data_IF_322627168988
#
_entry.id   IF_322627168988
#
_cell.length_a   1.000
_cell.length_b   1.000
_cell.length_c   1.000
_cell.angle_alpha   90.00
_cell.angle_beta   90.00
_cell.angle_gamma   90.00
#
_symmetry.space_group_name_H-M   'P 1'
#
loop_
_entity.id
_entity.type
_entity.pdbx_description
1 polymer ?
#
# COMPACT_ATOMS: atom_id res chain seq x y z
N UNK A 1 -24.98 -52.95 -36.44
CA UNK A 1 -24.82 -51.35 -36.91
C UNK A 1 -24.03 -50.97 -35.41
N UNK A 2 -22.81 -49.77 -36.29
CA UNK A 2 -22.01 -49.45 -35.70
C UNK A 2 -22.06 -48.10 -34.32
N UNK A 3 -22.03 -48.78 -33.56
CA UNK A 3 -21.48 -47.77 -32.36
C UNK A 3 -19.91 -47.21 -32.60
N UNK A 4 -20.28 -45.51 -32.05
CA UNK A 4 -18.76 -45.25 -32.22
C UNK A 4 -18.99 -43.89 -31.63
N UNK A 5 -17.72 -43.35 -30.92
CA UNK A 5 -17.63 -42.12 -30.48
C UNK A 5 -17.94 -41.50 -29.36
N UNK A 6 -17.58 -40.84 -28.44
CA UNK A 6 -16.22 -40.38 -27.82
C UNK A 6 -15.98 -40.43 -26.55
N UNK A 7 -14.93 -41.01 -26.29
CA UNK A 7 -14.44 -40.34 -24.48
C UNK A 7 -13.31 -39.80 -25.31
N UNK A 8 -13.84 -38.40 -24.81
CA UNK A 8 -12.05 -37.66 -24.17
C UNK A 8 -11.33 -37.98 -23.04
N UNK A 9 -11.05 -38.74 -22.60
CA UNK A 9 -9.84 -39.12 -21.68
C UNK A 9 -8.93 -37.42 -21.42
N UNK A 10 -9.81 -36.65 -20.45
CA UNK A 10 -8.80 -35.37 -19.88
C UNK A 10 -7.85 -35.85 -19.13
N UNK A 11 -6.56 -36.52 -19.13
CA UNK A 11 -5.25 -36.68 -18.22
C UNK A 11 -5.36 -35.69 -17.58
N UNK A 12 -5.67 -34.80 -16.19
CA UNK A 12 -4.91 -33.94 -15.01
C UNK A 12 -3.65 -34.81 -14.36
N UNK A 13 -3.07 -34.47 -14.95
CA UNK A 13 -1.22 -34.40 -14.75
C UNK A 13 -1.50 -33.97 -13.09
N UNK A 14 -1.80 -34.86 -12.14
CA UNK A 14 -1.50 -34.56 -10.62
C UNK A 14 -0.43 -34.78 -10.07
N UNK A 15 0.83 -33.72 -10.23
CA UNK A 15 2.20 -34.52 -9.69
C UNK A 15 1.98 -34.41 -8.14
N UNK A 16 1.49 -35.20 -6.97
CA UNK A 16 2.30 -35.58 -6.02
C UNK A 16 3.73 -35.28 -5.76
N UNK A 17 3.89 -33.81 -5.31
CA UNK A 17 5.28 -34.07 -4.25
C UNK A 17 4.88 -34.33 -2.80
N UNK A 18 5.52 -35.58 -2.59
CA UNK A 18 5.62 -36.06 -1.21
C UNK A 18 7.07 -35.97 -0.97
N UNK A 19 7.37 -35.06 -0.14
CA UNK A 19 8.87 -34.91 -0.24
C UNK A 19 9.31 -34.04 1.01
N UNK A 20 9.37 -35.57 2.69
CA UNK A 20 9.93 -35.21 3.91
C UNK A 20 10.45 -33.85 4.66
N UNK A 21 9.74 -34.46 5.16
CA UNK A 21 10.14 -33.47 6.78
C UNK A 21 10.96 -33.76 6.83
N UNK A 22 12.27 -32.60 6.82
CA UNK A 22 12.90 -31.95 7.54
C UNK A 22 13.19 -30.13 7.31
N UNK A 23 12.35 -29.72 8.67
CA UNK A 23 11.76 -28.60 9.42
C UNK A 23 13.12 -27.50 9.26
N UNK A 24 13.78 -26.88 8.17
CA UNK A 24 14.03 -26.19 7.98
C UNK A 24 13.05 -24.87 7.33
N UNK A 25 12.55 -23.88 8.51
CA UNK A 25 11.56 -22.78 8.00
C UNK A 25 11.82 -22.00 6.62
N UNK A 26 11.88 -22.61 5.88
CA UNK A 26 12.27 -22.04 4.46
C UNK A 26 10.72 -21.07 4.22
N UNK A 27 10.76 -20.05 4.52
CA UNK A 27 9.20 -18.92 4.47
C UNK A 27 8.92 -18.78 3.12
N UNK A 28 8.64 -19.05 2.32
CA UNK A 28 8.49 -19.51 0.78
C UNK A 28 7.33 -17.80 0.39
N UNK A 29 8.51 -16.78 -0.33
CA UNK A 29 7.31 -15.76 -0.34
C UNK A 29 6.60 -15.79 -2.17
N UNK A 30 5.66 -15.64 -2.00
CA UNK A 30 4.78 -15.83 -3.58
C UNK A 30 3.86 -14.72 -4.04
N UNK A 31 3.81 -14.80 -5.58
CA UNK A 31 2.61 -14.35 -5.86
C UNK A 31 1.75 -15.24 -6.30
N UNK A 32 0.43 -15.10 -5.72
CA UNK A 32 -0.43 -15.46 -6.42
C UNK A 32 -1.05 -15.03 -8.32
N UNK A 33 -1.47 -15.74 -8.83
CA UNK A 33 -1.72 -14.90 -9.73
C UNK A 33 -4.16 -15.33 -9.98
N UNK A 34 -4.71 -14.18 -9.71
CA UNK A 34 -5.67 -14.92 -9.61
C UNK A 34 -7.01 -14.43 -10.59
N UNK A 35 -8.15 -15.57 -11.15
CA UNK A 35 -8.63 -15.63 -12.34
C UNK A 35 -9.57 -13.89 -12.19
N UNK A 36 -9.62 -12.99 -11.70
CA UNK A 36 -9.62 -11.69 -11.38
C UNK A 36 -8.88 -10.82 -11.92
N UNK A 37 -7.38 -11.13 -12.33
CA UNK A 37 -6.78 -10.48 -12.47
C UNK A 37 -5.72 -10.07 -10.91
N UNK A 38 -5.89 -10.00 -9.80
CA UNK A 38 -5.59 -9.78 -8.97
C UNK A 38 -3.72 -10.42 -8.90
N UNK A 39 -2.98 -9.78 -8.35
CA UNK A 39 -1.89 -10.22 -7.49
C UNK A 39 -1.66 -10.18 -6.30
N UNK A 40 -2.13 -10.90 -5.08
CA UNK A 40 -1.19 -10.85 -4.13
C UNK A 40 -0.44 -11.51 -3.50
N UNK A 41 0.85 -11.09 -2.85
CA UNK A 41 2.05 -10.79 -2.69
C UNK A 41 2.32 -11.45 -1.39
N UNK A 42 2.80 -12.53 -0.82
CA UNK A 42 2.90 -13.06 0.58
C UNK A 42 3.81 -13.84 1.12
N UNK A 43 3.91 -14.22 2.20
CA UNK A 43 4.43 -15.50 2.81
C UNK A 43 3.03 -16.48 2.67
N UNK A 44 3.61 -17.68 2.03
CA UNK A 44 3.25 -18.57 2.27
C UNK A 44 3.30 -19.34 3.56
N UNK A 45 1.29 -19.81 4.48
CA UNK A 45 1.52 -20.18 5.55
C UNK A 45 1.10 -21.81 5.33
N UNK A 46 2.29 -22.61 6.07
CA UNK A 46 1.79 -24.19 5.35
C UNK A 46 0.28 -24.56 6.55
N UNK A 47 -0.63 -25.11 6.09
CA UNK A 47 -1.71 -25.14 7.07
C UNK A 47 -2.36 -27.01 6.72
N UNK A 48 -1.89 -27.61 7.89
CA UNK A 48 -1.99 -29.13 7.95
C UNK A 48 -3.04 -29.94 7.30
N UNK A 49 -4.54 -28.96 6.95
CA UNK A 49 -5.82 -29.56 6.97
C UNK A 49 -6.64 -28.76 6.03
N UNK A 50 -5.80 -27.85 5.30
CA UNK A 50 -6.21 -26.84 4.37
C UNK A 50 -6.48 -27.41 2.93
N UNK A 51 -7.23 -28.54 2.82
CA UNK A 51 -6.92 -28.67 1.01
C UNK A 51 -7.58 -27.84 0.19
N UNK A 52 -8.72 -26.83 0.63
CA UNK A 52 -9.41 -26.13 -0.41
C UNK A 52 -8.78 -24.35 0.01
N UNK A 53 -7.98 -24.08 0.96
CA UNK A 53 -7.95 -22.71 0.68
C UNK A 53 -5.94 -22.25 0.54
N UNK A 54 -5.52 -21.58 0.02
CA UNK A 54 -3.97 -20.61 0.13
C UNK A 54 -4.14 -19.79 1.11
N UNK A 55 -3.37 -19.69 2.01
CA UNK A 55 -3.32 -18.71 3.16
C UNK A 55 -1.86 -17.58 2.62
N UNK A 56 -1.88 -16.15 2.73
CA UNK A 56 -0.97 -15.84 2.66
C UNK A 56 -0.62 -14.58 3.85
N UNK A 57 0.52 -14.69 4.48
CA UNK A 57 0.72 -13.66 5.37
C UNK A 57 1.47 -12.67 4.43
N UNK A 58 0.73 -11.35 4.75
CA UNK A 58 1.67 -9.89 4.15
C UNK A 58 2.07 -9.25 5.54
N UNK A 59 3.34 -8.47 5.10
CA UNK A 59 3.81 -7.78 6.62
C UNK A 59 3.78 -6.08 5.79
N UNK A 60 2.26 -5.18 6.11
CA UNK A 60 2.62 -4.04 6.35
C UNK A 60 2.07 -3.40 7.52
N UNK A 61 3.84 -1.89 6.92
CA UNK A 61 3.50 -1.31 8.45
C UNK A 61 3.45 -2.30 9.82
N UNK A 62 3.94 -2.64 10.26
CA UNK A 62 4.01 -3.70 11.46
C UNK A 62 3.51 -4.68 11.78
N UNK A 63 1.97 -4.64 11.08
CA UNK A 63 0.91 -5.51 11.10
C UNK A 63 0.66 -6.76 9.94
N UNK A 64 0.74 -7.73 10.40
CA UNK A 64 0.70 -9.63 9.91
C UNK A 64 -0.73 -9.37 9.56
N UNK A 65 -1.00 -9.54 8.03
CA UNK A 65 -2.13 -9.36 7.52
C UNK A 65 -2.60 -11.00 6.71
N UNK A 66 -3.18 -11.41 7.13
CA UNK A 66 -3.69 -13.02 6.70
C UNK A 66 -4.84 -12.72 6.29
N UNK A 67 -4.60 -13.18 4.38
CA UNK A 67 -5.10 -13.06 3.60
C UNK A 67 -5.66 -14.85 2.79
N UNK A 68 -6.91 -15.17 2.85
CA UNK A 68 -7.51 -16.63 2.42
C UNK A 68 -7.74 -16.63 1.30
N UNK A 69 -7.24 -17.25 0.37
CA UNK A 69 -7.49 -17.19 -1.11
C UNK A 69 -8.20 -19.03 -1.45
N UNK A 70 -9.46 -19.22 -1.54
CA UNK A 70 -9.85 -20.33 -2.11
C UNK A 70 -8.88 -20.72 -3.46
N UNK A 71 -9.08 -21.83 -3.69
CA UNK A 71 -7.79 -23.02 -4.77
C UNK A 71 -8.64 -22.66 -6.26
N UNK A 72 -10.04 -22.32 -6.70
CA UNK A 72 -10.29 -21.97 -7.59
C UNK A 72 -10.38 -20.79 -8.19
N UNK A 73 -9.88 -20.07 -7.22
CA UNK A 73 -10.10 -18.97 -7.60
C UNK A 73 -8.53 -18.59 -8.12
N UNK A 74 -7.42 -19.33 -7.44
CA UNK A 74 -5.87 -18.94 -7.78
C UNK A 74 -5.80 -19.72 -9.54
N UNK A 75 -4.96 -19.16 -10.42
CA UNK A 75 -4.76 -19.30 -11.63
C UNK A 75 -3.46 -20.21 -11.82
N UNK A 76 -2.91 -19.24 -11.01
CA UNK A 76 -1.38 -19.56 -10.63
C UNK A 76 -0.23 -19.08 -9.55
N UNK A 77 0.53 -19.72 -9.29
CA UNK A 77 1.41 -19.47 -8.00
C UNK A 77 2.70 -18.92 -8.30
N UNK A 78 3.50 -18.07 -8.19
CA UNK A 78 5.20 -17.86 -8.90
C UNK A 78 5.39 -17.52 -7.43
N UNK A 79 6.57 -18.19 -7.60
CA UNK A 79 8.09 -18.59 -6.51
C UNK A 79 8.32 -16.63 -6.52
N UNK A 80 8.62 -16.30 -5.69
CA UNK A 80 9.28 -14.91 -5.59
C UNK A 80 10.37 -15.02 -4.67
N UNK A 81 11.63 -14.50 -4.93
CA UNK A 81 13.06 -14.58 -4.05
C UNK A 81 12.53 -13.31 -3.60
N UNK A 82 12.11 -13.02 -2.26
CA UNK A 82 12.13 -11.75 -1.21
C UNK A 82 13.19 -10.70 -1.61
N UNK A 83 12.99 -9.45 -2.35
CA UNK A 83 13.87 -8.28 -2.48
C UNK A 83 13.67 -7.84 -1.60
N UNK A 84 14.86 -8.10 -0.36
CA UNK A 84 15.21 -7.89 0.60
C UNK A 84 15.26 -5.98 0.51
N UNK A 85 14.44 -5.47 0.74
CA UNK A 85 14.05 -3.97 1.29
C UNK A 85 14.90 -3.80 2.06
N UNK A 86 15.93 -3.50 2.10
CA UNK A 86 16.87 -3.02 3.08
C UNK A 86 16.28 -2.15 4.10
N UNK A 87 16.12 -1.98 4.76
CA UNK A 87 15.29 -1.20 5.93
C UNK A 87 16.63 -0.45 5.88
N UNK A 88 16.67 1.51 5.92
CA UNK A 88 17.79 1.45 6.01
C UNK A 88 18.30 2.17 7.35
N UNK A 89 18.52 1.03 8.58
CA UNK A 89 18.67 1.38 9.49
C UNK A 89 20.05 1.74 10.31
N UNK A 90 21.09 2.16 9.11
CA UNK A 90 22.79 2.49 8.79
C UNK A 90 22.98 3.80 8.14
N UNK A 91 22.67 5.05 8.38
CA UNK A 91 23.52 5.96 8.30
C UNK A 91 23.41 7.15 9.07
N UNK A 92 23.95 6.53 10.32
CA UNK A 92 25.11 8.15 11.12
C UNK A 92 25.95 7.39 10.85
N UNK A 93 26.44 7.00 9.80
CA UNK A 93 28.00 7.80 9.34
C UNK A 93 27.79 8.84 9.20
N UNK A 94 28.60 9.65 9.48
CA UNK A 94 29.27 11.41 9.28
C UNK A 94 29.27 11.60 7.81
N UNK A 95 28.26 12.73 7.25
CA UNK A 95 28.52 12.70 5.40
C UNK A 95 30.63 12.93 5.15
N UNK A 96 30.85 12.21 4.51
CA UNK A 96 31.99 12.74 3.86
C UNK A 96 31.81 13.39 2.67
N UNK A 97 32.54 15.16 3.09
CA UNK A 97 31.84 15.89 2.48
C UNK A 97 32.33 15.52 0.79
N UNK A 98 32.82 14.69 0.43
CA UNK A 98 33.17 14.42 -0.87
C UNK A 98 31.98 14.03 -1.58
N UNK A 99 31.17 13.28 -0.83
CA UNK A 99 29.88 12.63 -1.29
C UNK A 99 29.05 13.21 -0.99
N UNK A 100 28.81 14.71 -0.97
CA UNK A 100 27.98 15.34 -0.94
C UNK A 100 28.03 16.17 -2.72
N UNK A 101 29.19 16.59 -3.61
CA UNK A 101 29.56 16.68 -4.90
C UNK A 101 28.63 15.63 -6.02
N UNK A 102 28.77 14.56 -5.44
CA UNK A 102 27.80 13.20 -6.43
C UNK A 102 26.81 13.72 -6.31
N UNK A 103 25.78 13.98 -5.56
CA UNK A 103 24.43 13.99 -5.51
C UNK A 103 23.89 15.08 -6.71
N UNK A 104 24.62 16.31 -7.00
CA UNK A 104 24.23 17.16 -7.70
C UNK A 104 24.08 16.46 -9.02
N UNK A 105 24.36 15.95 -9.90
CA UNK A 105 24.32 15.33 -11.37
C UNK A 105 23.37 14.13 -11.47
N UNK A 106 22.27 13.48 -10.02
CA UNK A 106 21.36 12.49 -10.57
C UNK A 106 20.06 13.33 -11.25
N UNK A 107 20.28 14.15 -12.19
CA UNK A 107 18.83 14.58 -12.42
C UNK A 107 17.72 13.48 -12.47
N UNK A 108 16.67 13.02 -12.14
CA UNK A 108 15.38 12.57 -12.07
C UNK A 108 15.42 12.62 -13.27
N UNK A 109 15.00 11.49 -14.01
CA UNK A 109 14.23 11.25 -15.14
C UNK A 109 13.16 12.13 -15.22
N UNK A 110 13.49 12.54 -16.52
CA UNK A 110 11.71 13.94 -16.80
C UNK A 110 10.74 13.88 -16.89
N UNK A 111 10.08 14.44 -16.23
CA UNK A 111 8.38 14.50 -16.07
C UNK A 111 7.57 13.22 -17.08
N UNK A 112 8.34 13.89 -18.34
CA UNK A 112 7.44 12.76 -19.31
C UNK A 112 7.53 11.21 -19.17
N UNK A 113 8.50 11.00 -18.52
CA UNK A 113 8.79 9.41 -18.17
C UNK A 113 7.82 8.80 -16.69
N UNK A 114 6.75 9.80 -16.22
CA UNK A 114 5.78 9.28 -15.49
C UNK A 114 5.04 8.18 -16.35
N UNK A 115 5.30 7.20 -15.04
CA UNK A 115 3.86 6.01 -15.21
C UNK A 115 2.81 6.09 -14.47
N UNK A 116 2.94 5.83 -13.45
CA UNK A 116 2.15 5.90 -12.05
C UNK A 116 2.72 6.44 -10.98
N UNK A 117 2.11 6.69 -9.84
CA UNK A 117 2.04 7.79 -8.91
C UNK A 117 1.83 6.72 -7.59
N UNK A 118 2.87 6.76 -6.13
CA UNK A 118 2.30 6.28 -5.38
C UNK A 118 2.34 7.40 -4.13
N UNK A 119 1.37 6.92 -3.22
CA UNK A 119 1.25 7.70 -1.58
C UNK A 119 1.09 6.91 -0.87
N UNK A 120 1.80 7.31 0.72
CA UNK A 120 1.93 7.07 1.73
C UNK A 120 1.96 7.91 2.55
N UNK A 121 0.47 7.85 3.42
CA UNK A 121 0.16 8.68 4.27
C UNK A 121 0.39 8.43 5.65
N UNK A 122 0.18 9.61 6.83
CA UNK A 122 0.53 9.11 8.15
C UNK A 122 -0.32 10.43 8.93
N UNK A 123 -1.21 9.87 10.36
CA UNK A 123 -1.74 11.45 10.71
C UNK A 123 -0.38 11.85 11.41
N UNK A 124 -0.13 13.41 11.71
CA UNK A 124 1.03 13.52 12.32
C UNK A 124 0.04 14.93 12.89
N UNK A 125 0.86 15.44 14.09
CA UNK A 125 1.36 16.60 14.74
C UNK A 125 2.30 17.81 14.48
N UNK A 126 1.72 18.85 13.93
CA UNK A 126 2.85 19.47 13.41
C UNK A 126 3.37 20.47 14.72
N UNK A 127 2.73 20.96 15.72
CA UNK A 127 2.81 21.62 16.57
C UNK A 127 3.36 20.76 17.84
N UNK A 128 3.52 20.02 17.71
CA UNK A 128 3.65 18.58 18.63
C UNK A 128 3.30 18.40 20.20
N UNK A 129 2.22 18.74 20.03
CA UNK A 129 0.58 18.46 20.51
C UNK A 129 0.58 16.72 20.53
N UNK A 130 -0.39 16.26 21.24
CA UNK A 130 -1.01 14.83 21.17
C UNK A 130 -2.14 14.47 20.32
N UNK A 131 -2.81 15.36 19.77
CA UNK A 131 -3.51 15.50 18.87
C UNK A 131 -2.91 15.52 17.43
N UNK A 132 -3.58 14.78 16.56
CA UNK A 132 -3.34 15.19 14.88
C UNK A 132 -3.77 16.33 14.66
N UNK A 133 -2.76 16.94 14.18
CA UNK A 133 -3.45 18.26 13.20
C UNK A 133 -3.78 18.32 11.74
N UNK A 134 -3.28 16.77 11.31
CA UNK A 134 -3.75 16.54 9.42
C UNK A 134 -3.43 15.54 9.40
N UNK A 135 -3.05 14.86 8.25
CA UNK A 135 -2.55 13.59 7.55
C UNK A 135 -1.23 14.68 6.66
N UNK A 136 -0.26 13.65 6.93
CA UNK A 136 1.11 14.21 6.36
C UNK A 136 1.14 13.20 4.69
N UNK A 137 0.98 13.13 3.63
CA UNK A 137 1.03 12.96 2.87
C UNK A 137 2.58 13.02 1.82
N UNK A 138 3.14 11.57 1.45
CA UNK A 138 4.59 11.77 0.49
C UNK A 138 4.04 11.30 -0.67
N UNK A 139 4.17 11.92 -1.40
CA UNK A 139 3.54 11.44 -2.80
C UNK A 139 5.25 11.44 -3.61
N UNK A 140 5.37 9.94 -4.31
CA UNK A 140 6.30 9.38 -5.66
C UNK A 140 5.87 9.06 -6.69
N UNK A 141 6.41 10.08 -7.57
CA UNK A 141 5.86 9.54 -9.19
C UNK A 141 7.20 8.56 -9.74
N UNK A 142 6.71 7.44 -10.45
CA UNK A 142 7.71 6.61 -10.98
C UNK A 142 7.66 6.38 -12.66
N UNK A 143 8.46 5.93 -12.88
CA UNK A 143 8.91 5.40 -14.77
C UNK A 143 7.99 4.11 -14.20
N UNK A 144 8.25 3.73 -15.71
CA UNK A 144 7.93 2.41 -15.72
C UNK A 144 9.02 1.43 -15.51
N UNK A 145 10.56 1.90 -14.85
CA UNK A 145 11.43 0.78 -14.75
C UNK A 145 11.30 1.16 -13.05
N UNK A 146 10.15 1.77 -11.98
CA UNK A 146 9.90 2.08 -10.90
C UNK A 146 10.88 2.79 -10.18
N UNK A 147 11.39 3.83 -11.25
CA UNK A 147 12.41 4.59 -10.78
C UNK A 147 12.08 5.86 -10.39
N UNK A 148 12.68 6.72 -9.42
CA UNK A 148 11.76 7.66 -9.25
C UNK A 148 11.60 9.26 -10.45
N UNK A 149 10.52 9.95 -10.65
CA UNK A 149 10.65 10.82 -11.52
C UNK A 149 10.46 12.10 -10.98
N UNK A 150 11.02 12.70 -11.51
CA UNK A 150 10.35 14.30 -11.27
C UNK A 150 9.38 15.05 -10.90
N UNK A 151 8.64 15.46 -9.56
CA UNK A 151 7.53 15.78 -9.70
C UNK A 151 7.17 17.35 -10.26
N UNK A 152 5.46 17.51 -10.75
CA UNK A 152 5.37 18.89 -11.44
C UNK A 152 4.08 18.89 -11.70
N UNK A 153 2.88 20.06 -11.25
CA UNK A 153 2.01 19.51 -11.91
C UNK A 153 1.25 20.21 -10.60
N UNK A 154 0.40 20.02 -10.46
CA UNK A 154 -1.20 19.80 -9.51
C UNK A 154 -1.74 18.67 -8.79
N UNK A 155 -1.65 18.04 -7.45
CA UNK A 155 -2.34 17.23 -7.08
C UNK A 155 -3.20 17.48 -6.07
N UNK A 156 -4.48 16.58 -6.29
CA UNK A 156 -5.77 16.75 -5.29
C UNK A 156 -5.79 15.51 -4.86
N UNK A 157 -5.90 16.01 -3.50
CA UNK A 157 -6.37 14.94 -2.41
C UNK A 157 -7.72 15.31 -2.03
N UNK A 158 -8.38 13.69 -1.66
CA UNK A 158 -9.54 13.23 -1.16
C UNK A 158 -9.64 12.90 -0.30
N UNK A 159 -9.77 12.84 1.10
CA UNK A 159 -10.03 12.36 2.44
C UNK A 159 -11.49 11.54 2.59
N UNK A 160 -11.31 10.08 3.01
CA UNK A 160 -12.84 9.57 3.26
C UNK A 160 -12.49 8.61 4.49
N UNK A 161 -13.58 9.02 5.44
CA UNK A 161 -13.27 8.01 6.74
C UNK A 161 -14.72 7.42 6.99
N UNK A 162 -14.28 6.09 7.71
CA UNK A 162 -15.65 5.19 8.03
C UNK A 162 -16.46 5.61 9.27
N UNK A 163 -17.67 5.93 9.24
CA UNK A 163 -18.46 5.79 10.69
C UNK A 163 -18.54 4.42 11.22
N UNK A 164 -18.27 4.33 12.60
CA UNK A 164 -18.41 3.17 13.17
C UNK A 164 -19.48 2.62 13.73
N UNK A 165 -20.86 3.34 13.62
CA UNK A 165 -22.09 2.91 14.13
C UNK A 165 -23.22 4.01 13.31
N UNK A 166 -22.88 3.84 11.29
CA UNK A 166 -23.80 5.27 11.06
C UNK A 166 -25.44 4.28 11.16
N UNK A 167 -26.02 5.55 11.63
CA UNK A 167 -27.88 5.17 11.46
C UNK A 167 -28.27 4.82 10.06
N UNK A 168 -29.47 4.08 10.41
CA UNK A 168 -29.65 3.99 8.83
C UNK A 168 -29.57 5.00 8.02
N UNK A 169 -29.82 6.00 8.15
CA UNK A 169 -30.16 7.25 7.40
C UNK A 169 -29.21 7.81 6.68
N UNK A 170 -27.71 7.28 7.34
CA UNK A 170 -26.56 8.10 7.47
C UNK A 170 -25.76 7.34 6.44
N UNK A 171 -24.76 8.49 5.92
CA UNK A 171 -23.85 7.78 4.53
C UNK A 171 -22.51 7.07 5.88
N UNK A 172 -22.29 5.47 5.58
CA UNK A 172 -21.60 4.87 5.90
C UNK A 172 -20.05 5.35 5.81
N UNK A 173 -19.78 5.97 4.78
CA UNK A 173 -18.45 6.68 4.46
C UNK A 173 -18.59 7.61 4.13
N UNK A 174 -17.93 8.98 4.58
CA UNK A 174 -17.99 10.68 4.90
C UNK A 174 -16.73 11.06 4.65
N UNK A 175 -16.79 12.36 3.66
CA UNK A 175 -16.04 12.93 2.88
C UNK A 175 -15.00 13.64 3.84
N UNK A 176 -13.90 13.46 4.70
CA UNK A 176 -13.47 14.32 5.88
C UNK A 176 -12.65 15.76 5.10
N UNK A 177 -12.63 15.78 4.00
CA UNK A 177 -11.93 16.98 3.23
C UNK A 177 -11.57 17.10 1.46
N UNK A 178 -11.29 17.69 1.11
CA UNK A 178 -10.53 18.22 -0.69
C UNK A 178 -9.53 19.08 -0.35
N UNK A 179 -8.60 18.50 -0.75
CA UNK A 179 -7.26 19.48 -0.99
C UNK A 179 -6.95 19.29 -2.57
N UNK A 180 -6.08 20.71 -2.83
CA UNK A 180 -5.58 20.85 -4.65
C UNK A 180 -4.27 21.43 -3.69
N UNK A 181 -2.94 20.94 -4.11
CA UNK A 181 -1.77 21.78 -4.11
C UNK A 181 -0.93 21.73 -5.38
N UNK A 182 -0.42 23.14 -5.31
CA UNK A 182 0.57 22.87 -6.55
C UNK A 182 1.86 22.45 -5.76
N UNK A 183 2.20 21.65 -6.57
CA UNK A 183 3.88 20.81 -6.63
C UNK A 183 4.65 21.84 -6.67
N UNK A 184 5.62 22.57 -5.88
CA UNK A 184 6.40 23.74 -5.69
C UNK A 184 8.01 22.54 -5.32
N UNK A 185 8.89 23.41 -5.70
CA UNK A 185 10.41 22.64 -5.41
C UNK A 185 10.75 22.38 -3.75
N UNK A 186 10.02 23.69 -2.57
CA UNK A 186 9.79 23.28 -1.76
C UNK A 186 8.94 22.43 -0.96
N UNK A 187 8.22 21.55 -1.71
CA UNK A 187 7.29 20.88 -1.16
C UNK A 187 8.42 19.25 -1.70
N UNK A 188 9.10 19.30 -2.26
CA UNK A 188 9.58 18.36 -2.68
C UNK A 188 11.08 18.03 -2.05
N UNK A 189 11.53 17.06 -1.55
CA UNK A 189 13.18 16.42 -0.73
C UNK A 189 14.05 16.48 -1.96
N UNK A 190 15.18 15.75 -1.32
CA UNK A 190 16.07 15.62 -2.19
C UNK A 190 16.31 14.13 -2.58
N UNK A 191 15.29 13.13 -2.13
CA UNK A 191 15.35 12.29 -3.20
C UNK A 191 13.95 12.17 -4.10
N UNK A 192 13.40 12.94 -4.38
CA UNK A 192 12.45 12.98 -5.48
C UNK A 192 10.67 13.48 -5.03
N UNK A 193 10.56 13.01 -3.84
CA UNK A 193 9.70 12.70 -2.82
C UNK A 193 8.41 14.25 -2.93
N UNK A 194 7.50 14.08 -2.85
CA UNK A 194 6.84 15.41 -2.31
C UNK A 194 6.01 15.12 -0.62
N UNK A 195 6.27 15.91 -0.03
CA UNK A 195 5.78 16.15 1.37
C UNK A 195 4.83 17.40 1.26
N UNK A 196 3.36 16.91 1.56
CA UNK A 196 2.10 17.81 1.41
C UNK A 196 1.67 17.24 2.85
N UNK A 197 1.33 18.08 3.21
CA UNK A 197 0.32 18.59 4.85
C UNK A 197 -1.29 18.98 4.34
N UNK A 198 -2.19 18.05 4.77
CA UNK A 198 -3.75 17.95 4.75
C UNK A 198 -3.92 18.52 6.17
N UNK A 199 -4.36 20.05 6.38
CA UNK A 199 -4.41 19.99 7.74
C UNK A 199 -6.32 19.48 7.85
N UNK A 200 -6.31 19.02 9.17
CA UNK A 200 -7.97 18.86 9.54
C UNK A 200 -8.75 20.06 9.16
N UNK A 201 -10.09 20.31 8.78
CA UNK A 201 -10.61 21.69 8.46
C UNK A 201 -11.96 21.64 9.21
N UNK A 202 -12.85 21.14 9.31
CA UNK A 202 -14.38 21.21 9.71
C UNK A 202 -14.52 19.92 10.44
N UNK A 203 -13.57 18.39 10.00
CA UNK A 203 -13.67 17.18 11.20
C UNK A 203 -12.73 17.28 11.59
N UNK A 204 -12.73 16.53 13.19
CA UNK A 204 -11.51 16.19 13.66
C UNK A 204 -11.59 14.41 14.11
N UNK A 205 -11.39 13.58 13.15
CA UNK A 205 -11.22 12.45 13.49
C UNK A 205 -10.51 12.24 14.25
N UNK A 206 -9.05 13.12 15.11
CA UNK A 206 -8.56 11.98 15.74
C UNK A 206 -9.19 12.58 17.56
N UNK A 207 -10.57 13.25 17.55
CA UNK A 207 -11.18 13.24 18.89
C UNK A 207 -12.31 12.93 19.05
N UNK A 208 -12.83 12.84 17.56
CA UNK A 208 -14.13 12.42 17.48
C UNK A 208 -13.95 10.78 17.07
N UNK A 209 -14.83 10.03 18.01
CA UNK A 209 -15.33 8.88 18.40
C UNK A 209 -15.94 7.92 17.22
N UNK A 210 -16.92 9.27 16.50
CA UNK A 210 -18.06 8.74 15.49
C UNK A 210 -16.90 7.68 14.73
N UNK A 211 -15.73 8.38 14.15
CA UNK A 211 -15.11 7.73 12.73
C UNK A 211 -13.95 6.49 13.35
N UNK A 212 -13.94 5.70 12.49
CA UNK A 212 -13.00 4.63 12.79
C UNK A 212 -11.31 5.47 12.58
N UNK A 213 -10.59 4.70 13.18
CA UNK A 213 -8.84 5.10 13.64
C UNK A 213 -8.24 5.00 11.89
N UNK A 214 -9.09 4.63 11.01
CA UNK A 214 -8.56 4.47 9.47
C UNK A 214 -9.50 4.79 8.69
N UNK A 215 -8.69 5.44 7.51
CA UNK A 215 -9.30 6.39 5.94
C UNK A 215 -8.87 5.49 5.12
N UNK A 216 -9.56 6.39 3.96
CA UNK A 216 -9.20 6.28 2.91
C UNK A 216 -8.60 7.50 1.66
N UNK A 217 -7.33 7.66 1.47
CA UNK A 217 -7.22 8.76 0.50
C UNK A 217 -6.95 8.21 -0.91
N UNK A 218 -7.56 9.29 -1.67
CA UNK A 218 -7.43 8.97 -2.68
C UNK A 218 -6.47 10.92 -3.10
N UNK A 219 -5.15 10.17 -4.17
CA UNK A 219 -4.22 11.26 -5.01
C UNK A 219 -4.88 11.34 -6.39
N UNK A 220 -4.84 12.12 -7.05
CA UNK A 220 -4.77 12.45 -8.78
C UNK A 220 -3.94 13.20 -8.71
N UNK A 221 -2.84 13.17 -9.18
CA UNK A 221 -1.82 13.78 -10.41
C UNK A 221 -2.09 14.57 -11.49
N UNK A 222 -2.03 15.70 -11.15
CA UNK A 222 -2.28 16.35 -13.03
C UNK A 222 -0.94 17.17 -13.62
N UNK A 223 -0.75 16.46 -14.43
CA UNK A 223 1.02 16.93 -14.68
C UNK A 223 0.38 17.79 -16.46
N UNK A 224 0.42 18.80 -16.83
CA UNK A 224 0.29 19.78 -17.83
C UNK A 224 1.33 18.96 -18.65
N UNK A 225 0.61 18.64 -20.07
CA UNK A 225 1.15 18.05 -21.55
C UNK A 225 1.50 16.57 -21.34
N UNK A 226 1.45 15.96 -19.98
CA UNK A 226 2.08 14.66 -19.51
C UNK A 226 0.69 13.58 -19.70
N UNK A 227 -0.14 14.44 -18.40
CA UNK A 227 -1.68 13.09 -18.47
C UNK A 227 -1.67 13.46 -16.71
N UNK A 228 -3.16 12.93 -16.77
CA UNK A 228 -3.58 12.33 -15.20
C UNK A 228 -3.14 11.09 -14.45
N UNK A 229 -3.01 11.23 -13.23
CA UNK A 229 -2.25 9.43 -12.25
C UNK A 229 -3.17 9.96 -11.19
N UNK A 230 -3.87 8.52 -11.03
CA UNK A 230 -4.14 8.64 -9.63
C UNK A 230 -3.74 7.29 -8.99
N UNK A 231 -3.52 7.25 -7.47
CA UNK A 231 -3.35 6.10 -6.44
C UNK A 231 -4.03 6.86 -5.06
N UNK A 232 -4.48 5.43 -4.60
CA UNK A 232 -5.10 5.74 -3.65
C UNK A 232 -4.41 4.35 -2.22
N UNK A 233 -4.24 5.31 -1.03
CA UNK A 233 -3.97 4.85 0.00
C UNK A 233 -5.49 4.50 1.30
N UNK A 234 -5.30 2.54 1.15
CA UNK A 234 -6.42 2.41 1.98
C UNK A 234 -6.64 2.03 3.43
N UNK A 235 -5.27 2.68 4.22
CA UNK A 235 -5.48 2.50 5.84
C UNK A 235 -4.27 3.77 6.11
N UNK A 236 -5.33 4.52 5.79
CA UNK A 236 -4.80 6.11 6.10
C UNK A 236 -4.93 5.99 7.62
N UNK A 237 -4.20 6.27 8.72
CA UNK A 237 -4.10 6.67 10.09
C UNK A 237 -5.09 8.18 10.28
N UNK A 238 -6.06 7.64 10.75
CA UNK A 238 -6.55 9.34 10.97
C UNK A 238 -6.23 9.98 12.53
N UNK A 239 -5.90 9.07 13.49
CA UNK A 239 -5.21 9.65 14.43
C UNK A 239 -3.91 8.46 15.33
N UNK A 240 -2.74 8.85 15.77
CA UNK A 240 -2.29 8.81 16.14
C UNK A 240 -2.14 7.09 17.06
N UNK A 241 -1.42 6.01 17.19
CA UNK A 241 -2.40 5.39 17.81
C UNK A 241 -1.87 5.54 19.86
N UNK A 242 -2.53 5.43 20.47
CA UNK A 242 -2.88 5.46 22.32
C UNK A 242 -3.21 4.70 22.82
N UNK A 243 -2.42 3.90 23.37
CA UNK A 243 -2.56 2.63 24.47
C UNK A 243 -4.18 2.92 25.02
N UNK A 244 -3.70 4.32 25.99
CA UNK A 244 -4.86 4.90 26.89
C UNK A 244 -5.78 4.98 26.65
N UNK A 245 -6.05 5.70 24.98
CA UNK A 245 -7.67 6.05 24.36
C UNK A 245 -7.85 4.28 23.73
N UNK A 246 -6.88 3.96 23.06
CA UNK A 246 -7.95 2.72 22.37
C UNK A 246 -8.38 1.13 23.70
N UNK A 247 -7.71 0.98 24.57
CA UNK A 247 -8.22 0.54 25.78
C UNK A 247 -9.20 1.36 26.91
N UNK A 248 -9.68 2.62 26.74
CA UNK A 248 -10.82 3.16 27.13
C UNK A 248 -12.05 2.91 26.28
N UNK A 249 -11.76 2.84 24.87
CA UNK A 249 -12.98 2.39 23.47
C UNK A 249 -13.48 1.27 23.36
N UNK A 250 -12.94 0.36 24.53
CA UNK A 250 -13.39 -1.02 24.13
C UNK A 250 -13.97 -1.44 25.71
N UNK A 251 -14.59 -0.29 26.63
CA UNK A 251 -15.11 -0.54 27.43
C UNK A 251 -16.71 0.50 27.56
#
# INVERSE_FOLDING_TARGET
MKTSRSLCLFAFAILCVTAFADAQESSTYVKLHLHDGRHPVGKLVPQEDSSEWIVLESSSAQLAIVSRFHKTKVQTIERIDPVIVIEPEELLQRPNPESANRFRANAFPAVRSIQSIAIHAAAKSWDRDAEADGVSVQLVALDPQQNRCQLQGSVSFTLYAERYHPRPDEQRFVKMGDWTVRLSQDLIDQHGDAHIQLPWRNLRPDVDSEFLSHGFLKARLNVPGVGSFEASDANVPLREFSQFRDDAEIH
#
